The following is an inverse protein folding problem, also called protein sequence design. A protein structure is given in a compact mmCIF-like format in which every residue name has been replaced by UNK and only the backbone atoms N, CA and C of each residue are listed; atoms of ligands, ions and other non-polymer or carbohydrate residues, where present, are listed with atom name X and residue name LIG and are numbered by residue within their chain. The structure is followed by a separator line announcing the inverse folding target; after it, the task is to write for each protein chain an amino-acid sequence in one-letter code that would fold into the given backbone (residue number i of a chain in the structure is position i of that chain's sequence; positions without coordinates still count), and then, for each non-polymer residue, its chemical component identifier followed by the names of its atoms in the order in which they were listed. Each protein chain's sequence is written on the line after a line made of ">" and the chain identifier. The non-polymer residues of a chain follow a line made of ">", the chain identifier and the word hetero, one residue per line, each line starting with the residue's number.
data_IF_561082478693
#
_entry.id   IF_561082478693
#
_cell.length_a   1.000
_cell.length_b   1.000
_cell.length_c   1.000
_cell.angle_alpha   90.00
_cell.angle_beta   90.00
_cell.angle_gamma   90.00
#
_symmetry.space_group_name_H-M   'P 1'
#
loop_
_entity.id
_entity.type
_entity.pdbx_description
1 polymer ?
#
# COMPACT_ATOMS: atom_id res chain seq x y z
N UNK A 1 -2.03 21.42 -10.80
CA UNK A 1 -1.12 20.00 -11.30
C UNK A 1 -2.26 19.32 -11.81
N UNK A 2 -1.90 19.09 -13.08
CA UNK A 2 -2.92 18.20 -14.01
C UNK A 2 -2.35 16.70 -14.54
N UNK A 3 -2.73 15.75 -13.99
CA UNK A 3 -2.28 14.24 -13.92
C UNK A 3 -2.14 14.38 -15.64
N UNK A 4 -0.88 13.63 -16.22
CA UNK A 4 -0.83 13.31 -17.37
C UNK A 4 -0.89 11.57 -17.52
N UNK A 5 -1.56 11.26 -18.54
CA UNK A 5 -1.46 9.59 -19.11
C UNK A 5 0.21 9.49 -19.73
N UNK A 6 1.14 8.22 -19.09
CA UNK A 6 2.21 8.02 -19.65
C UNK A 6 1.71 6.17 -20.17
N UNK A 7 2.62 6.01 -20.74
CA UNK A 7 2.32 4.48 -21.29
C UNK A 7 3.21 3.48 -20.16
N UNK A 8 1.74 2.80 -19.75
CA UNK A 8 2.49 1.45 -19.25
C UNK A 8 1.99 -0.01 -20.37
N UNK A 9 3.61 -0.28 -20.31
CA UNK A 9 3.56 -1.67 -21.31
C UNK A 9 4.25 -3.12 -20.33
N UNK A 10 3.23 -4.14 -20.34
CA UNK A 10 3.66 -5.55 -19.72
C UNK A 10 3.45 -6.40 -20.72
N UNK A 11 3.83 -7.60 -20.50
CA UNK A 11 3.28 -9.07 -20.81
C UNK A 11 1.89 -8.66 -20.55
N UNK A 12 1.38 -10.04 -21.49
CA UNK A 12 -0.29 -9.94 -21.52
C UNK A 12 -0.31 -10.83 -20.64
N UNK A 13 -0.30 -10.47 -19.12
CA UNK A 13 -0.69 -11.41 -17.92
C UNK A 13 -1.58 -12.07 -18.11
N UNK A 14 -2.97 -12.11 -18.64
CA UNK A 14 -3.93 -12.80 -18.45
C UNK A 14 -3.28 -13.97 -19.71
N UNK A 15 -2.57 -13.95 -20.61
CA UNK A 15 -2.30 -15.04 -20.88
C UNK A 15 -1.13 -16.09 -20.55
N UNK A 16 -0.20 -15.44 -19.58
CA UNK A 16 0.97 -16.29 -19.22
C UNK A 16 1.07 -16.16 -17.81
N UNK A 17 -0.14 -15.70 -16.63
CA UNK A 17 -0.09 -15.67 -15.51
C UNK A 17 -1.29 -16.38 -15.13
N UNK A 18 -1.70 -17.73 -14.87
CA UNK A 18 -2.31 -18.36 -14.78
C UNK A 18 -3.16 -17.74 -13.04
N UNK A 19 -4.41 -17.17 -13.27
CA UNK A 19 -4.87 -16.20 -11.82
C UNK A 19 -4.45 -14.84 -11.58
N UNK A 20 -4.04 -14.16 -12.40
CA UNK A 20 -3.42 -13.02 -12.53
C UNK A 20 -5.50 -12.24 -12.71
N UNK A 21 -5.26 -11.56 -11.40
CA UNK A 21 -6.28 -10.69 -11.44
C UNK A 21 -6.48 -9.01 -11.67
N UNK A 22 -5.43 -8.43 -10.55
CA UNK A 22 -4.97 -7.00 -10.89
C UNK A 22 -3.47 -6.51 -10.51
N UNK A 23 -3.01 -5.15 -10.90
CA UNK A 23 -1.92 -5.08 -10.52
C UNK A 23 -1.90 -4.04 -8.84
N UNK A 24 -1.54 -4.28 -8.03
CA UNK A 24 -1.52 -3.95 -7.02
C UNK A 24 -0.96 -2.97 -5.84
N UNK A 25 0.62 -3.22 -5.97
CA UNK A 25 1.43 -1.76 -6.21
C UNK A 25 2.66 -1.57 -6.98
N UNK A 26 2.72 -0.27 -6.53
CA UNK A 26 3.78 0.03 -7.26
C UNK A 26 5.35 1.08 -6.37
N UNK A 27 6.45 0.69 -7.05
CA UNK A 27 7.49 1.82 -6.24
C UNK A 27 8.38 1.60 -7.41
N UNK A 28 9.59 3.05 -7.01
CA UNK A 28 10.58 3.61 -7.98
C UNK A 28 11.79 3.47 -6.97
N UNK A 29 12.46 3.38 -7.73
CA UNK A 29 14.04 2.98 -7.43
C UNK A 29 15.03 4.06 -8.49
N UNK A 30 14.92 5.23 -8.62
CA UNK A 30 15.71 5.68 -9.90
C UNK A 30 14.56 5.63 -11.15
N UNK A 31 15.36 5.13 -11.85
CA UNK A 31 14.16 4.88 -13.29
C UNK A 31 14.07 3.16 -12.92
N UNK A 32 14.34 2.68 -12.21
CA UNK A 32 13.58 1.09 -11.80
C UNK A 32 11.94 1.27 -10.98
N UNK A 33 11.47 0.39 -11.66
CA UNK A 33 10.00 0.22 -11.26
C UNK A 33 9.61 -0.97 -10.61
N UNK A 34 8.72 -1.32 -9.63
CA UNK A 34 8.56 -2.73 -8.96
C UNK A 34 6.92 -2.56 -9.13
N UNK A 35 6.18 -3.56 -9.50
CA UNK A 35 4.88 -3.58 -9.16
C UNK A 35 4.96 -5.53 -8.38
N UNK A 36 3.86 -4.77 -7.73
CA UNK A 36 3.00 -6.70 -7.52
C UNK A 36 1.70 -6.56 -8.28
N UNK A 37 1.58 -8.16 -8.71
CA UNK A 37 0.74 -8.84 -9.59
C UNK A 37 -0.09 -9.29 -8.48
N UNK A 38 -1.38 -9.48 -8.42
CA UNK A 38 -2.54 -9.88 -7.90
C UNK A 38 -2.39 -11.64 -8.73
N UNK A 39 -2.61 -12.63 -7.72
CA UNK A 39 -3.08 -13.97 -8.14
C UNK A 39 -4.08 -14.22 -7.19
N UNK A 40 -4.87 -14.57 -8.27
CA UNK A 40 -6.18 -15.15 -7.60
C UNK A 40 -7.33 -16.24 -8.20
N UNK A 41 -7.50 -17.16 -7.52
CA UNK A 41 -8.09 -18.57 -7.20
C UNK A 41 -9.32 -18.38 -6.20
N UNK A 42 -10.14 -19.15 -6.53
CA UNK A 42 -11.48 -19.14 -5.73
C UNK A 42 -11.26 -20.16 -4.38
N UNK A 43 -10.13 -20.30 -3.86
CA UNK A 43 -9.38 -20.70 -2.52
C UNK A 43 -7.85 -20.35 -2.24
N UNK A 44 -7.64 -19.63 -3.20
CA UNK A 44 -6.11 -18.95 -2.31
C UNK A 44 -5.98 -17.76 -3.56
N UNK A 45 -5.65 -16.58 -2.60
CA UNK A 45 -4.80 -15.76 -2.71
C UNK A 45 -2.92 -16.14 -2.90
N UNK A 46 -2.60 -15.26 -4.01
CA UNK A 46 -1.13 -14.78 -4.28
C UNK A 46 -0.47 -13.66 -4.56
N UNK A 47 0.32 -13.43 -4.81
CA UNK A 47 1.31 -12.32 -5.84
C UNK A 47 2.63 -12.88 -6.24
N UNK A 48 2.59 -11.84 -7.42
CA UNK A 48 4.38 -11.97 -7.64
C UNK A 48 4.93 -10.36 -8.18
N UNK A 49 6.12 -10.57 -7.66
CA UNK A 49 7.10 -9.11 -7.79
C UNK A 49 7.40 -9.28 -9.23
N UNK A 50 7.47 -8.07 -9.96
CA UNK A 50 7.77 -7.89 -11.41
C UNK A 50 8.66 -6.50 -10.88
N UNK A 51 9.95 -6.59 -12.05
CA UNK A 51 10.55 -5.04 -12.22
C UNK A 51 10.36 -4.87 -14.02
N UNK A 52 10.39 -3.31 -13.84
CA UNK A 52 10.75 -2.90 -14.92
C UNK A 52 11.62 -1.62 -14.90
N UNK A 53 11.31 -0.74 -15.71
CA UNK A 53 12.29 0.72 -16.12
C UNK A 53 11.49 1.76 -16.34
N UNK A 54 11.91 2.72 -16.34
CA UNK A 54 11.49 3.89 -16.66
C UNK A 54 11.99 4.41 -17.81
N UNK A 55 11.68 5.27 -18.71
CA UNK A 55 12.19 6.19 -19.90
C UNK A 55 12.48 7.46 -19.59
N UNK A 56 13.68 7.68 -19.06
CA UNK A 56 13.96 9.26 -18.28
C UNK A 56 13.40 10.22 -18.92
N UNK A 57 13.55 10.35 -20.60
CA UNK A 57 12.54 11.08 -21.33
C UNK A 57 10.72 10.99 -21.46
N UNK A 58 10.62 10.14 -21.92
CA UNK A 58 9.26 9.87 -21.93
C UNK A 58 8.57 9.99 -20.46
N UNK A 59 9.11 9.15 -20.08
CA UNK A 59 8.57 8.92 -18.25
C UNK A 59 7.58 7.47 -18.62
N UNK A 60 7.56 6.62 -19.92
CA UNK A 60 7.25 5.77 -20.36
C UNK A 60 7.43 4.49 -19.41
N UNK A 61 6.71 3.29 -18.93
CA UNK A 61 7.39 2.45 -17.86
C UNK A 61 6.96 1.21 -18.66
N UNK A 62 7.59 0.30 -18.55
CA UNK A 62 7.71 -0.71 -19.58
C UNK A 62 7.81 -1.92 -18.33
N UNK A 63 7.70 -2.53 -18.57
CA UNK A 63 7.94 -4.01 -17.20
C UNK A 63 8.20 -5.27 -18.56
N UNK A 64 9.15 -5.61 -18.69
CA UNK A 64 9.52 -7.16 -19.67
C UNK A 64 8.80 -7.84 -19.21
N UNK A 65 8.98 -9.40 -19.97
CA UNK A 65 8.73 -10.57 -19.90
C UNK A 65 10.64 -11.43 -19.01
N UNK A 66 9.83 -12.05 -17.80
CA UNK A 66 10.91 -12.30 -16.88
C UNK A 66 10.23 -13.20 -15.70
N UNK A 67 11.27 -13.78 -15.12
CA UNK A 67 10.82 -14.52 -13.60
C UNK A 67 10.33 -13.93 -12.80
N UNK A 68 9.07 -14.14 -12.69
CA UNK A 68 8.91 -13.52 -11.20
C UNK A 68 8.88 -13.71 -10.09
N UNK A 69 8.64 -13.09 -8.99
CA UNK A 69 9.26 -13.58 -7.71
C UNK A 69 7.67 -13.85 -7.56
N UNK A 70 7.95 -14.95 -6.65
CA UNK A 70 6.35 -15.57 -5.80
C UNK A 70 6.43 -14.77 -4.48
N UNK A 71 5.47 -14.41 -3.90
CA UNK A 71 4.78 -13.37 -2.93
C UNK A 71 3.88 -13.83 -2.00
N UNK A 72 4.16 -15.15 -1.42
CA UNK A 72 3.02 -15.94 -0.78
C UNK A 72 2.48 -14.82 0.33
N UNK A 73 0.84 -14.96 0.49
CA UNK A 73 0.46 -14.22 1.05
C UNK A 73 0.42 -14.90 2.94
N UNK A 74 0.32 -14.26 3.94
CA UNK A 74 0.51 -14.66 5.37
C UNK A 74 -0.78 -15.41 5.80
N UNK A 75 -2.03 -15.23 5.15
CA UNK A 75 -3.11 -16.28 5.23
C UNK A 75 -4.00 -15.78 3.63
N UNK A 76 -5.27 -16.96 3.51
CA UNK A 76 -6.06 -16.35 2.71
C UNK A 76 -7.07 -15.63 3.09
N UNK A 77 -7.08 -14.50 2.83
CA UNK A 77 -8.54 -13.28 2.79
C UNK A 77 -8.88 -13.01 1.21
N UNK A 78 -10.04 -13.23 0.93
CA UNK A 78 -10.28 -13.54 -0.55
C UNK A 78 -10.13 -11.76 -0.73
N UNK A 79 -9.74 -11.52 -1.86
CA UNK A 79 -9.31 -10.13 -2.78
C UNK A 79 -8.55 -9.03 -1.80
N UNK A 80 -7.55 -9.83 -1.09
CA UNK A 80 -6.58 -9.13 -0.41
C UNK A 80 -5.44 -9.61 -1.20
N UNK A 81 -4.09 -8.75 -1.03
CA UNK A 81 -2.79 -9.22 -1.89
C UNK A 81 -1.74 -8.06 -1.16
N UNK A 82 -0.82 -8.14 -1.67
CA UNK A 82 0.20 -7.08 -1.38
C UNK A 82 0.17 -5.53 -2.10
N UNK A 83 -0.66 -5.12 -1.65
CA UNK A 83 -0.66 -3.56 -1.87
C UNK A 83 -0.13 -2.63 -2.18
N UNK A 84 1.29 -2.84 -1.11
CA UNK A 84 1.87 -1.85 -1.31
C UNK A 84 3.71 -1.86 -1.08
N UNK A 85 4.18 -1.52 -2.00
CA UNK A 85 5.83 -1.12 -1.50
C UNK A 85 6.54 -0.14 -1.04
N UNK A 86 7.77 -0.61 -0.18
CA UNK A 86 8.36 0.54 0.25
C UNK A 86 9.86 -0.17 -0.47
N UNK A 87 10.64 0.80 -0.89
CA UNK A 87 12.35 0.37 -1.16
C UNK A 87 13.45 0.96 -0.41
N UNK A 88 13.99 0.03 -0.01
CA UNK A 88 14.84 1.04 0.86
C UNK A 88 16.67 0.16 0.39
N UNK A 89 17.11 0.82 -0.31
CA UNK A 89 18.38 0.98 -1.12
C UNK A 89 17.99 -0.40 -2.15
N UNK A 90 18.60 -1.45 -1.47
CA UNK A 90 18.67 -2.98 -2.33
C UNK A 90 17.63 -3.51 -1.88
N UNK A 91 16.75 -3.18 -0.91
CA UNK A 91 15.68 -4.23 -0.20
C UNK A 91 14.35 -3.70 -0.51
N UNK A 92 13.27 -4.41 -1.65
CA UNK A 92 11.56 -3.90 -1.83
C UNK A 92 11.20 -4.64 -0.32
N UNK A 93 10.36 -4.14 0.16
CA UNK A 93 9.40 -4.24 1.29
C UNK A 93 8.18 -4.20 0.53
N UNK A 94 7.10 -5.37 0.34
CA UNK A 94 5.71 -5.54 0.42
C UNK A 94 5.09 -5.71 1.59
N UNK A 95 3.83 -4.93 1.39
CA UNK A 95 2.95 -5.12 2.98
C UNK A 95 2.04 -5.69 2.34
N UNK A 96 1.36 -6.65 2.89
CA UNK A 96 0.23 -7.36 2.82
C UNK A 96 -0.79 -6.47 3.55
N UNK A 97 -2.01 -5.99 2.27
CA UNK A 97 -2.90 -5.22 2.82
C UNK A 97 -3.39 -5.41 3.92
N UNK A 98 -3.67 -6.35 4.86
CA UNK A 98 -4.75 -6.45 6.01
C UNK A 98 -3.79 -7.14 7.16
N UNK A 99 -3.09 -6.31 8.18
CA UNK A 99 -1.98 -7.49 9.28
C UNK A 99 -2.41 -6.78 10.41
N UNK A 100 -3.45 -6.17 10.61
CA UNK A 100 -4.08 -6.40 12.01
C UNK A 100 -4.29 -7.67 12.65
N UNK A 101 -4.45 -7.71 14.73
CA UNK A 101 -4.35 -8.20 15.24
C UNK A 101 -5.35 -9.66 15.23
N UNK A 102 -6.31 -9.65 14.38
CA UNK A 102 -7.09 -10.60 14.26
C UNK A 102 -7.15 -11.55 13.47
N UNK A 103 -6.28 -11.24 12.42
CA UNK A 103 -6.25 -11.71 11.24
C UNK A 103 -4.69 -12.61 11.25
N UNK A 104 -3.67 -11.30 11.79
CA UNK A 104 -2.35 -11.91 11.17
C UNK A 104 -1.56 -12.09 12.71
N UNK A 105 -1.15 -13.06 13.61
CA UNK A 105 -0.72 -13.08 14.69
C UNK A 105 1.03 -13.03 13.64
N UNK A 106 1.64 -11.80 14.62
CA UNK A 106 2.94 -11.19 14.50
C UNK A 106 3.41 -10.98 12.90
N UNK A 107 2.67 -9.89 12.32
CA UNK A 107 2.24 -9.28 11.13
C UNK A 107 4.31 -8.81 10.89
N UNK A 108 4.12 -9.12 9.63
CA UNK A 108 5.25 -8.79 8.67
C UNK A 108 5.10 -8.44 7.78
N UNK A 109 6.20 -7.51 6.81
CA UNK A 109 6.44 -7.64 5.37
C UNK A 109 7.62 -8.52 4.89
N UNK A 110 6.77 -9.10 3.69
CA UNK A 110 7.91 -9.72 3.02
C UNK A 110 9.37 -8.45 2.23
N UNK A 111 10.48 -8.84 2.99
CA UNK A 111 11.74 -8.68 1.96
C UNK A 111 12.90 -8.98 1.46
N UNK A 112 12.44 -8.54 0.37
CA UNK A 112 13.40 -8.76 -1.08
C UNK A 112 14.46 -8.60 -1.09
N UNK A 113 15.67 -8.71 -1.15
CA UNK A 113 17.17 -8.42 -1.50
C UNK A 113 17.23 -8.23 -2.91
N UNK A 114 17.52 -7.45 -3.19
CA UNK A 114 17.89 -7.26 -4.88
C UNK A 114 19.57 -7.33 -4.96
N UNK A 115 19.78 -7.91 -6.27
CA UNK A 115 19.41 -8.02 -7.86
C UNK A 115 18.15 -8.95 -7.40
N UNK A 116 17.42 -9.18 -8.34
CA UNK A 116 16.29 -10.59 -8.66
C UNK A 116 16.21 -12.09 -8.40
N UNK A 117 17.20 -12.37 -7.93
CA UNK A 117 17.32 -13.41 -7.43
C UNK A 117 18.42 -13.31 -6.47
N UNK A 118 18.32 -12.42 -5.24
CA UNK A 118 18.33 -12.65 -3.89
C UNK A 118 16.85 -13.33 -3.15
N UNK A 119 17.32 -12.85 -1.64
CA UNK A 119 16.96 -14.09 -0.71
C UNK A 119 15.35 -13.17 -0.03
N UNK A 120 14.20 -13.74 -0.18
CA UNK A 120 12.97 -13.27 0.56
C UNK A 120 13.22 -13.92 1.37
N UNK A 121 12.47 -12.79 2.52
CA UNK A 121 12.56 -13.08 3.83
C UNK A 121 11.43 -12.16 4.62
N UNK A 122 11.04 -12.72 5.83
CA UNK A 122 9.99 -11.95 6.71
C UNK A 122 10.50 -10.96 7.09
N UNK A 123 9.88 -9.28 7.55
CA UNK A 123 10.42 -8.14 8.53
C UNK A 123 9.07 -7.99 9.39
N UNK A 124 9.64 -8.25 10.19
CA UNK A 124 8.35 -7.56 11.38
C UNK A 124 8.01 -6.36 11.58
N UNK A 125 6.64 -6.32 11.40
CA UNK A 125 5.99 -5.02 11.17
C UNK A 125 4.85 -4.91 12.95
N UNK A 126 4.52 -3.86 13.31
CA UNK A 126 3.52 -3.43 13.97
C UNK A 126 2.15 -3.74 12.94
N UNK A 127 1.28 -4.71 14.45
CA UNK A 127 0.03 -4.56 13.70
C UNK A 127 -0.79 -3.53 13.30
N UNK A 128 -0.86 -3.10 12.44
CA UNK A 128 -2.13 -2.45 12.14
C UNK A 128 -3.75 -2.74 11.61
N UNK A 129 -4.59 -2.08 12.08
CA UNK A 129 -6.34 -3.03 12.09
C UNK A 129 -6.24 -1.59 10.13
N UNK A 130 -7.14 -1.97 10.06
CA UNK A 130 -7.47 -2.10 8.93
C UNK A 130 -6.80 -2.23 7.50
N UNK A 131 -7.19 -1.69 6.42
CA UNK A 131 -6.27 -1.95 4.73
C UNK A 131 -5.06 -1.15 4.57
N UNK A 132 -4.07 -1.53 4.66
CA UNK A 132 -3.10 -0.84 3.86
C UNK A 132 -3.10 -0.92 2.15
N UNK A 133 -3.45 0.15 1.50
CA UNK A 133 -3.46 0.55 0.15
C UNK A 133 -2.20 0.81 -0.40
N UNK A 134 -1.26 2.14 0.27
CA UNK A 134 -0.23 2.45 -0.53
C UNK A 134 0.21 2.66 0.52
N UNK A 135 1.83 3.03 0.40
CA UNK A 135 3.00 3.74 0.84
C UNK A 135 3.35 4.46 0.02
N UNK A 136 3.93 5.70 0.97
CA UNK A 136 5.10 6.40 0.58
C UNK A 136 6.44 6.12 0.22
N UNK A 137 6.95 6.75 -0.53
CA UNK A 137 8.76 6.32 -0.06
C UNK A 137 9.26 7.07 0.94
N UNK A 138 10.40 6.09 1.22
CA UNK A 138 11.03 6.08 2.84
C UNK A 138 11.72 7.64 2.35
N UNK A 139 11.72 8.92 3.44
CA UNK A 139 12.60 10.00 3.46
C UNK A 139 13.93 9.90 4.44
N UNK A 140 14.42 10.93 4.46
CA UNK A 140 16.36 10.88 4.79
C UNK A 140 15.93 9.93 6.40
N UNK A 141 15.12 10.07 7.30
CA UNK A 141 15.22 9.21 8.43
C UNK A 141 14.29 7.79 8.37
N UNK A 142 14.52 7.60 6.82
CA UNK A 142 13.45 6.26 7.45
C UNK A 142 11.91 6.03 7.76
N UNK A 143 11.41 6.94 7.33
CA UNK A 143 9.91 6.94 8.30
C UNK A 143 9.37 6.81 6.26
N UNK A 144 8.19 6.68 6.51
CA UNK A 144 6.81 6.41 5.22
C UNK A 144 5.61 6.71 5.72
N UNK A 145 4.64 7.36 5.11
CA UNK A 145 3.36 6.79 5.30
C UNK A 145 2.67 6.36 4.52
N UNK A 146 1.25 5.48 4.69
CA UNK A 146 0.54 4.12 4.78
C UNK A 146 -0.83 4.84 4.46
N UNK A 147 -1.63 4.69 3.35
CA UNK A 147 -2.57 4.68 3.38
C UNK A 147 -3.72 3.80 4.33
N UNK A 148 -3.86 4.06 5.24
CA UNK A 148 -5.19 3.59 6.47
C UNK A 148 -6.82 3.43 6.20
N UNK A 149 -6.98 2.59 6.04
CA UNK A 149 -8.39 2.36 5.20
C UNK A 149 -9.47 1.22 5.46
N UNK A 150 -10.90 1.70 5.77
CA UNK A 150 -11.75 1.00 6.21
C UNK A 150 -13.16 1.08 5.59
N UNK A 151 -13.66 0.28 5.26
CA UNK A 151 -15.02 0.07 4.63
C UNK A 151 -15.53 -0.63 5.56
N UNK A 152 -17.37 0.02 6.26
CA UNK A 152 -17.80 -1.02 7.31
C UNK A 152 -18.23 -2.18 6.79
N UNK A 153 -18.10 -2.34 5.34
CA UNK A 153 -18.68 -3.82 4.62
C UNK A 153 -17.34 -4.51 4.32
N UNK A 154 -16.29 -4.64 5.09
CA UNK A 154 -15.42 -5.14 5.02
C UNK A 154 -15.32 -5.92 6.31
N UNK A 155 -16.26 -5.75 6.88
CA UNK A 155 -15.89 -5.76 8.66
C UNK A 155 -16.21 -7.54 9.00
N UNK A 156 -16.68 -8.19 8.40
CA UNK A 156 -16.75 -9.48 8.45
C UNK A 156 -15.75 -10.26 7.63
N UNK A 157 -14.92 -9.72 6.95
CA UNK A 157 -13.55 -10.22 6.10
C UNK A 157 -12.46 -10.09 7.23
N UNK A 158 -12.18 -8.79 7.01
CA UNK A 158 -11.08 -8.46 8.02
C UNK A 158 -11.27 -8.35 9.50
N UNK A 159 -12.70 -8.45 10.51
CA UNK A 159 -12.84 -8.56 11.65
C UNK A 159 -11.54 -7.35 12.84
N UNK A 160 -11.93 -6.31 12.24
CA UNK A 160 -10.86 -5.28 13.13
C UNK A 160 -10.54 -5.49 14.51
N UNK A 161 -9.83 -5.58 15.54
CA UNK A 161 -9.63 -5.46 16.78
C UNK A 161 -9.87 -3.84 17.24
N UNK A 162 -9.26 -4.07 18.13
CA UNK A 162 -9.57 -2.43 18.61
C UNK A 162 -8.37 -1.84 18.17
N UNK A 163 -9.10 -0.43 17.28
CA UNK A 163 -8.25 0.52 16.76
C UNK A 163 -7.19 1.73 17.56
N UNK A 164 -6.18 1.07 18.19
CA UNK A 164 -4.80 1.81 19.22
C UNK A 164 -4.75 3.34 18.59
N UNK A 165 -4.94 3.46 17.35
CA UNK A 165 -4.60 4.69 17.04
C UNK A 165 -5.46 5.75 17.79
N UNK A 166 -6.87 5.36 17.09
CA UNK A 166 -7.98 6.16 18.17
C UNK A 166 -7.79 6.37 18.97
N UNK A 167 -7.65 5.19 19.91
CA UNK A 167 -7.34 5.35 21.68
C UNK A 167 -6.67 6.13 21.92
N UNK A 168 -5.25 5.92 21.25
CA UNK A 168 -4.23 6.50 21.66
C UNK A 168 -4.13 8.43 21.03
N UNK A 169 -4.97 8.59 20.02
CA UNK A 169 -4.92 10.11 19.91
C UNK A 169 -6.04 10.84 19.75
N UNK A 170 -7.29 9.88 20.04
CA UNK A 170 -8.67 10.29 19.38
C UNK A 170 -9.25 10.21 18.21
N UNK A 171 -10.21 10.34 17.94
CA UNK A 171 -10.83 10.49 16.83
C UNK A 171 -11.00 11.92 16.50
N UNK A 172 -10.86 12.54 15.01
CA UNK A 172 -11.18 13.58 14.53
C UNK A 172 -12.62 13.62 14.54
N UNK A 173 -13.47 14.78 14.25
CA UNK A 173 -14.92 15.18 13.97
C UNK A 173 -16.04 14.25 13.07
N UNK A 174 -15.18 13.91 12.17
CA UNK A 174 -16.32 13.08 11.01
C UNK A 174 -15.99 11.64 11.21
N UNK A 175 -14.67 10.78 12.37
CA UNK A 175 -14.51 9.95 12.73
C UNK A 175 -14.85 9.55 13.62
N UNK A 176 -14.93 10.25 14.29
CA UNK A 176 -16.06 10.04 16.02
C UNK A 176 -17.25 9.86 16.05
N UNK A 177 -18.34 9.88 14.74
CA UNK A 177 -19.63 9.19 14.25
C UNK A 177 -19.79 8.50 13.27
N UNK A 178 -18.43 8.12 13.02
CA UNK A 178 -18.61 6.97 11.68
C UNK A 178 -17.51 6.17 12.04
N UNK A 179 -18.05 4.63 11.32
CA UNK A 179 -17.00 3.52 11.72
C UNK A 179 -15.96 3.18 10.46
N UNK A 180 -16.41 4.04 9.35
CA UNK A 180 -15.09 4.23 8.67
C UNK A 180 -13.83 4.77 8.95
N UNK A 181 -12.81 4.21 8.31
CA UNK A 181 -11.50 4.73 8.16
C UNK A 181 -11.15 5.68 7.36
N UNK A 182 -10.31 6.78 6.94
CA UNK A 182 -9.67 7.27 5.98
C UNK A 182 -8.59 8.27 6.43
N UNK A 183 -7.10 7.74 7.01
CA UNK A 183 -6.32 8.26 7.79
C UNK A 183 -5.21 7.95 6.62
N UNK A 184 -3.94 8.69 7.27
CA UNK A 184 -2.44 8.13 6.79
C UNK A 184 -1.98 8.26 8.38
N UNK A 185 -0.90 7.15 8.41
CA UNK A 185 -0.17 6.75 9.34
C UNK A 185 1.10 6.48 8.69
N UNK A 186 2.01 7.29 9.96
CA UNK A 186 3.40 7.45 10.06
C UNK A 186 3.91 5.93 10.75
N UNK A 187 4.75 5.11 9.63
CA UNK A 187 5.67 4.12 9.90
C UNK A 187 7.20 4.99 9.74
N UNK A 188 8.20 3.73 10.38
CA UNK A 188 9.63 4.11 10.61
C UNK A 188 10.12 2.56 10.26
N UNK A 189 11.28 2.42 9.33
CA UNK A 189 11.41 1.23 9.16
C UNK A 189 13.20 1.29 9.71
N UNK A 190 13.16 0.79 11.57
CA UNK A 190 14.44 0.97 12.19
C UNK A 190 14.49 -0.40 12.82
N UNK A 191 15.88 -0.62 13.05
CA UNK A 191 16.37 -1.78 14.15
C UNK A 191 15.72 -3.58 13.75
N UNK A 192 15.66 -3.39 12.08
CA UNK A 192 15.50 -4.72 12.02
C UNK A 192 13.64 -4.54 12.21
N UNK A 193 12.69 -3.63 12.31
CA UNK A 193 11.95 -3.99 12.10
C UNK A 193 10.90 -2.86 11.91
N UNK A 194 9.50 -2.72 11.33
CA UNK A 194 8.36 -1.83 10.83
C UNK A 194 7.74 -1.36 12.31
N UNK A 195 7.77 -0.40 12.53
CA UNK A 195 7.39 0.13 13.79
C UNK A 195 6.44 1.76 13.54
N UNK A 196 4.96 1.88 14.56
CA UNK A 196 4.69 3.10 14.57
C UNK A 196 5.67 4.37 14.97
N UNK A 197 5.80 5.41 14.17
CA UNK A 197 6.12 6.35 15.31
C UNK A 197 5.11 7.31 15.98
N UNK A 198 5.47 8.03 16.58
CA UNK A 198 5.17 9.00 17.80
C UNK A 198 3.80 10.06 17.19
N UNK A 199 4.06 10.31 16.15
CA UNK A 199 2.88 11.04 14.92
C UNK A 199 1.55 10.82 15.22
N UNK A 200 0.92 11.52 15.22
CA UNK A 200 -0.55 11.14 15.35
C UNK A 200 -0.70 10.37 13.55
N UNK A 201 -1.81 10.21 13.04
CA UNK A 201 -2.16 10.40 11.98
C UNK A 201 -3.06 10.96 11.46
N UNK A 202 -2.90 11.40 10.28
CA UNK A 202 -3.73 12.28 9.83
C UNK A 202 -5.07 11.75 9.06
N UNK A 203 -6.03 12.37 9.97
CA UNK A 203 -7.25 11.94 9.64
C UNK A 203 -8.06 12.89 8.30
N UNK A 204 -8.69 12.09 7.58
CA UNK A 204 -8.88 12.12 6.23
C UNK A 204 -10.32 12.88 6.54
N UNK A 205 -11.10 13.83 6.32
CA UNK A 205 -12.20 14.41 6.51
C UNK A 205 -13.65 13.46 5.65
N UNK A 206 -14.01 12.80 6.36
CA UNK A 206 -14.96 12.07 5.74
C UNK A 206 -15.86 12.76 5.01
N UNK A 207 -16.85 12.43 3.54
CA UNK A 207 -17.94 12.68 2.99
C UNK A 207 -18.59 11.90 3.30
N UNK A 208 -19.56 13.08 3.94
CA UNK A 208 -21.56 12.50 4.15
C UNK A 208 -20.85 11.41 5.75
N UNK A 209 -22.20 10.50 4.84
CA UNK A 209 -22.48 9.47 5.99
C UNK A 209 -22.18 8.06 5.58
N UNK A 210 -21.96 8.15 3.86
CA UNK A 210 -21.92 6.95 3.36
C UNK A 210 -21.53 6.47 2.60
N UNK A 211 -20.47 7.91 2.28
CA UNK A 211 -19.24 7.70 0.78
C UNK A 211 -17.55 6.92 1.52
N UNK A 212 -17.15 6.10 1.20
CA UNK A 212 -16.23 5.64 1.44
C UNK A 212 -15.31 5.50 -0.11
N UNK A 213 -13.94 6.49 0.12
CA UNK A 213 -13.41 7.28 -1.20
C UNK A 213 -12.75 5.80 -2.13
N UNK A 214 -12.29 4.80 -0.91
CA UNK A 214 -11.53 3.72 -1.81
C UNK A 214 -9.91 4.35 -2.18
N UNK A 215 -8.83 5.12 -1.20
CA UNK A 215 -7.79 5.41 -1.46
C UNK A 215 -6.82 4.06 -1.58
N UNK A 216 -6.48 4.12 -3.19
CA UNK A 216 -5.20 3.51 -3.53
C UNK A 216 -4.19 3.80 -4.13
N UNK A 217 -3.84 5.39 -4.05
CA UNK A 217 -2.33 5.83 -4.32
C UNK A 217 -2.04 7.27 -3.33
N UNK A 218 -0.78 6.82 -3.20
CA UNK A 218 -0.15 8.01 -2.33
C UNK A 218 1.82 8.31 -2.50
N UNK A 219 1.58 9.59 -3.01
CA UNK A 219 3.26 9.81 -3.13
C UNK A 219 3.07 11.28 -2.32
N UNK A 220 4.62 11.17 -1.33
CA UNK A 220 4.95 12.38 -0.71
C UNK A 220 4.98 13.70 -1.76
N UNK A 221 4.67 14.25 -1.88
CA UNK A 221 4.45 15.93 -2.19
C UNK A 221 5.87 17.16 -1.61
N UNK A 222 7.00 16.29 -1.93
CA UNK A 222 8.17 17.33 -1.37
C UNK A 222 7.80 17.65 0.25
N UNK A 223 8.08 18.37 0.88
CA UNK A 223 7.92 19.15 2.42
C UNK A 223 6.61 19.67 2.61
N UNK A 224 5.67 19.33 1.31
CA UNK A 224 4.38 20.34 1.42
C UNK A 224 3.48 19.62 2.26
N UNK A 225 3.04 17.89 1.45
CA UNK A 225 2.30 17.32 2.24
C UNK A 225 2.25 15.97 0.96
N UNK A 226 1.10 15.63 0.67
CA UNK A 226 0.74 14.37 0.36
C UNK A 226 0.21 14.58 -1.48
N UNK A 227 0.35 13.77 -2.11
CA UNK A 227 -1.31 13.80 -3.52
C UNK A 227 -1.36 12.03 -3.04
N UNK A 228 -2.52 12.01 -2.89
CA UNK A 228 -3.50 10.96 -2.89
C UNK A 228 -4.40 10.90 -3.94
N UNK A 229 -4.98 9.77 -4.10
CA UNK A 229 -5.77 9.44 -5.61
C UNK A 229 -6.59 8.26 -5.13
N UNK A 230 -7.79 8.04 -5.28
CA UNK A 230 -8.76 6.82 -5.38
C UNK A 230 -8.97 5.74 -6.40
N UNK A 231 -9.06 4.50 -6.28
CA UNK A 231 -9.99 3.97 -7.59
C UNK A 231 -10.37 4.63 -8.47
N UNK A 232 -11.09 3.95 -9.66
CA UNK A 232 -11.39 4.71 -10.89
C UNK A 232 -13.26 4.95 -10.83
N UNK A 233 -13.57 3.71 -9.59
CA UNK A 233 -15.30 4.09 -9.50
C UNK A 233 -15.68 5.13 -8.94
N UNK A 234 -16.77 6.24 -8.93
CA UNK A 234 -17.13 5.98 -10.48
C UNK A 234 -16.42 7.54 -10.92
N UNK A 235 -15.68 7.98 -10.52
CA UNK A 235 -13.97 8.99 -10.70
C UNK A 235 -13.04 8.63 -10.16
N UNK A 236 -11.72 8.64 -10.79
CA UNK A 236 -10.62 9.22 -9.90
C UNK A 236 -10.55 10.54 -9.35
N UNK A 237 -10.51 10.70 -8.01
CA UNK A 237 -10.62 11.71 -7.47
C UNK A 237 -8.56 11.84 -7.39
N UNK A 238 -7.95 12.96 -7.32
CA UNK A 238 -6.95 13.17 -7.43
C UNK A 238 -7.05 14.47 -5.98
N UNK A 239 -6.21 14.36 -5.12
CA UNK A 239 -6.19 15.50 -3.59
C UNK A 239 -4.77 15.89 -3.32
N UNK A 240 -4.91 16.81 -2.79
CA UNK A 240 -3.56 17.45 -2.10
C UNK A 240 -3.79 17.62 -0.53
N UNK A 241 -2.81 17.22 0.41
CA UNK A 241 -3.23 16.60 2.19
C UNK A 241 -1.92 16.97 2.37
N UNK A 242 -1.89 18.70 2.81
CA UNK A 242 -0.42 19.30 3.15
C UNK A 242 -0.21 18.87 5.06
N UNK A 243 0.93 18.75 5.04
CA UNK A 243 1.64 18.55 6.45
C UNK A 243 1.20 19.10 7.51
N UNK A 244 0.86 20.70 7.04
CA UNK A 244 -0.25 21.18 7.97
C UNK A 244 -1.12 21.82 7.71
N UNK A 245 -2.66 21.46 8.18
CA UNK A 245 -3.56 21.85 8.14
C UNK A 245 -3.66 23.01 9.54
N UNK A 246 -3.74 24.23 9.29
CA UNK A 246 -4.53 25.07 10.25
C UNK A 246 -6.03 24.63 10.34
#
# INVERSE_FOLDING_TARGET
>A
ILPKKIKFLTPNYDNILPGFDSFEAIAFRGFEVYITLEIRFPDSMGAVLARGHIDERTLDVTIPEQNLIELAVPLFVDNMSYESLVIDQNTVYAFFETNGESLVNDPYALAYSLPLTGTLKTFPMFPLEYRIADATRLDSRKHFWVINYFYPGDRETIRPSKDILAVKHGEGPTHSVSDRVERLVEFRLKDKKIDLTKRAPLELRLEGEKTSRKWEALVRYDNEGFLIATDKYPTTILAFVPFSSH
#
